data_IF_385364824903
#
_entry.id   IF_385364824903
#
_cell.length_a   1.000
_cell.length_b   1.000
_cell.length_c   1.000
_cell.angle_alpha   90.00
_cell.angle_beta   90.00
_cell.angle_gamma   90.00
#
_symmetry.space_group_name_H-M   'P 1'
#
loop_
_entity.id
_entity.type
_entity.pdbx_description
1 polymer ?
#
# COMPACT_ATOMS: atom_id res chain seq x y z
N UNK A 1 18.72 0.70 -11.41
CA UNK A 1 17.44 1.33 -10.59
C UNK A 1 17.21 -0.37 -9.68
N UNK A 2 17.32 -0.55 -8.10
CA UNK A 2 16.68 -1.68 -7.54
C UNK A 2 15.27 -1.52 -7.62
N UNK A 3 14.91 -3.15 -8.44
CA UNK A 3 13.49 -3.10 -8.39
C UNK A 3 12.73 -3.11 -6.80
N UNK A 4 11.78 -1.69 -6.86
CA UNK A 4 11.06 -1.81 -5.88
C UNK A 4 9.98 -2.90 -5.01
N UNK A 5 9.37 -3.58 -6.29
CA UNK A 5 9.02 -4.44 -6.03
C UNK A 5 9.26 -5.82 -5.62
N UNK A 6 10.95 -5.92 -6.04
CA UNK A 6 11.60 -7.12 -5.29
C UNK A 6 11.79 -6.83 -3.84
N UNK A 7 12.17 -5.54 -4.02
CA UNK A 7 12.47 -4.81 -1.98
C UNK A 7 11.39 -4.85 -1.23
N UNK A 8 9.99 -4.93 -1.78
CA UNK A 8 8.93 -4.84 -1.02
C UNK A 8 8.28 -6.19 -0.75
N UNK A 9 8.64 -7.45 -1.71
CA UNK A 9 8.50 -8.53 -1.77
C UNK A 9 9.41 -8.98 -0.69
N UNK A 10 10.99 -8.79 -0.60
CA UNK A 10 11.79 -9.13 0.23
C UNK A 10 11.55 -9.09 1.86
N UNK A 11 10.55 -7.71 2.50
CA UNK A 11 10.00 -7.45 3.25
C UNK A 11 8.15 -8.10 3.89
N UNK A 12 7.60 -7.88 2.76
CA UNK A 12 6.47 -8.96 3.28
C UNK A 12 5.58 -10.18 2.41
N UNK A 13 6.94 -10.69 1.87
CA UNK A 13 6.60 -11.87 1.24
C UNK A 13 5.98 -11.37 -0.03
N UNK A 14 6.33 -12.04 -1.00
CA UNK A 14 5.76 -12.14 -2.94
C UNK A 14 4.20 -12.32 -3.01
N UNK A 15 3.77 -12.76 -1.67
CA UNK A 15 2.54 -12.99 -1.93
C UNK A 15 2.06 -11.87 -1.24
N UNK A 16 2.15 -10.82 -0.49
CA UNK A 16 1.45 -9.83 0.02
C UNK A 16 2.08 -8.38 -0.62
N UNK A 17 2.65 -8.61 -2.07
CA UNK A 17 3.06 -7.41 -2.65
C UNK A 17 2.34 -7.24 -4.24
N UNK A 18 2.38 -6.48 -4.65
CA UNK A 18 1.69 -6.19 -6.05
C UNK A 18 1.76 -4.86 -6.79
N UNK A 19 2.15 -4.78 -8.00
CA UNK A 19 2.08 -3.62 -8.88
C UNK A 19 1.80 -3.76 -10.01
N UNK A 20 0.63 -5.41 -10.36
CA UNK A 20 -0.35 -5.55 -11.00
C UNK A 20 -1.54 -4.45 -11.63
N UNK A 21 -2.23 -4.83 -12.69
CA UNK A 21 -2.74 -3.73 -13.07
C UNK A 21 -4.26 -3.90 -12.13
N UNK A 22 -5.05 -4.85 -11.61
CA UNK A 22 -6.08 -5.80 -11.39
C UNK A 22 -6.09 -5.45 -9.74
N UNK A 23 -4.61 -5.68 -9.31
CA UNK A 23 -4.70 -4.94 -8.14
C UNK A 23 -4.90 -3.61 -7.73
N UNK A 24 -4.43 -2.84 -8.42
CA UNK A 24 -3.80 -1.46 -8.60
C UNK A 24 -5.16 -1.08 -8.38
N UNK A 25 -6.34 -1.51 -9.73
CA UNK A 25 -7.85 -0.96 -9.71
C UNK A 25 -8.61 -0.85 -8.27
N UNK A 26 -8.19 -1.88 -8.35
CA UNK A 26 -8.96 -2.17 -6.48
C UNK A 26 -8.76 -0.95 -5.47
N UNK A 27 -7.75 -0.47 -5.13
CA UNK A 27 -6.56 0.34 -4.22
C UNK A 27 -6.80 2.08 -4.88
N UNK A 28 -7.31 1.81 -5.87
CA UNK A 28 -7.23 3.13 -6.75
C UNK A 28 -8.56 4.37 -6.48
N UNK A 29 -9.17 3.53 -5.43
CA UNK A 29 -10.71 4.16 -5.41
C UNK A 29 -11.56 4.04 -3.91
N UNK A 30 -11.93 4.37 -3.20
CA UNK A 30 -13.16 4.03 -1.97
C UNK A 30 -14.50 4.43 -2.56
N UNK A 31 -15.28 3.95 -1.61
CA UNK A 31 -16.48 4.08 -1.82
C UNK A 31 -17.23 5.04 -2.28
N UNK A 32 -16.30 6.52 -2.14
CA UNK A 32 -16.83 7.51 -1.97
C UNK A 32 -17.09 8.12 -4.02
N UNK A 33 -16.91 9.18 -4.05
CA UNK A 33 -17.34 10.42 -4.94
C UNK A 33 -15.98 10.83 -5.92
N UNK A 34 -15.11 10.73 -5.02
CA UNK A 34 -13.70 10.84 -5.58
C UNK A 34 -13.02 10.34 -6.61
N UNK A 35 -12.43 11.10 -7.66
CA UNK A 35 -11.65 10.50 -8.90
C UNK A 35 -10.64 9.61 -8.37
N UNK A 36 -10.56 7.98 -8.91
CA UNK A 36 -9.37 7.03 -8.28
C UNK A 36 -8.41 7.99 -9.46
N UNK A 37 -7.27 7.42 -8.58
CA UNK A 37 -5.75 7.36 -8.77
C UNK A 37 -5.22 6.17 -8.55
N UNK A 38 -4.13 5.95 -9.19
CA UNK A 38 -3.93 4.21 -9.23
C UNK A 38 -2.40 4.40 -8.37
N UNK A 39 -2.22 3.29 -7.53
CA UNK A 39 -0.97 2.91 -6.84
C UNK A 39 -0.09 2.85 -8.03
N UNK A 40 1.68 2.82 -7.34
CA UNK A 40 2.71 2.30 -7.94
C UNK A 40 2.53 0.65 -7.70
N UNK A 41 2.23 0.39 -6.06
CA UNK A 41 2.55 -0.87 -5.41
C UNK A 41 1.47 -0.54 -4.73
N UNK A 42 0.88 -1.97 -4.01
CA UNK A 42 -0.08 -2.69 -2.67
C UNK A 42 1.17 -3.33 -1.80
N UNK A 43 0.98 -3.39 -0.68
CA UNK A 43 1.69 -4.12 0.17
C UNK A 43 0.66 -4.59 1.37
N UNK A 44 0.63 -5.95 1.38
CA UNK A 44 -0.21 -6.09 2.86
C UNK A 44 0.95 -6.60 4.21
N UNK A 45 1.12 -5.65 5.23
CA UNK A 45 1.92 -6.51 5.73
C UNK A 45 1.37 -6.88 7.19
N UNK A 46 2.01 -7.70 8.03
CA UNK A 46 1.41 -8.48 9.01
C UNK A 46 2.43 -8.64 10.16
N UNK A 47 3.13 -6.80 10.18
CA UNK A 47 3.85 -6.96 11.66
C UNK A 47 4.39 -5.52 11.10
N UNK A 48 4.52 -5.10 12.78
CA UNK A 48 5.12 -3.69 12.86
C UNK A 48 6.64 -3.26 12.15
N UNK A 49 7.31 -4.81 12.56
CA UNK A 49 8.92 -4.75 12.02
C UNK A 49 8.89 -4.11 10.14
N UNK A 50 7.60 -4.71 9.60
CA UNK A 50 7.63 -4.96 8.02
C UNK A 50 7.01 -3.58 7.51
N UNK A 51 6.25 -2.72 8.09
CA UNK A 51 5.80 -1.53 8.19
C UNK A 51 7.33 -0.76 8.64
N UNK A 52 7.91 -0.30 9.55
CA UNK A 52 8.98 -0.09 9.92
C UNK A 52 9.78 -0.18 8.95
N UNK A 53 10.40 -1.37 8.09
CA UNK A 53 10.47 -1.45 7.12
C UNK A 53 10.48 -1.00 5.78
N UNK A 54 9.06 -1.09 5.20
CA UNK A 54 8.27 0.02 4.35
C UNK A 54 8.53 0.95 4.50
N UNK A 55 8.36 1.82 5.37
CA UNK A 55 8.28 3.34 5.61
C UNK A 55 9.84 3.81 5.70
N UNK A 56 10.57 3.03 5.90
CA UNK A 56 12.16 3.38 5.97
C UNK A 56 12.78 2.83 3.79
N UNK A 57 12.25 2.39 3.21
CA UNK A 57 12.32 2.30 2.23
C UNK A 57 11.34 3.42 1.36
N UNK A 58 10.61 3.28 1.63
CA UNK A 58 9.93 4.61 1.31
C UNK A 58 10.50 6.34 1.40
N UNK A 59 11.02 6.56 2.12
CA UNK A 59 11.64 7.39 2.63
C UNK A 59 12.49 7.99 2.15
N UNK A 60 13.65 6.65 1.76
CA UNK A 60 14.89 6.67 0.96
C UNK A 60 14.57 6.60 -0.08
N UNK A 61 13.65 6.12 -0.77
CA UNK A 61 13.72 6.52 -2.11
C UNK A 61 12.70 7.27 -2.88
N UNK A 62 12.03 8.08 -1.51
CA UNK A 62 10.91 9.34 -2.23
C UNK A 62 9.85 9.28 -2.62
N UNK A 63 9.08 7.87 -2.29
CA UNK A 63 7.92 7.14 -2.54
C UNK A 63 6.89 7.36 -1.78
N UNK A 64 5.63 8.28 -2.11
CA UNK A 64 4.48 8.62 -1.03
C UNK A 64 4.00 7.15 -0.45
N UNK A 65 3.19 6.97 0.91
CA UNK A 65 2.83 5.68 1.39
C UNK A 65 1.03 6.43 1.08
N UNK A 66 0.40 5.33 1.37
CA UNK A 66 -0.99 5.75 1.99
C UNK A 66 -1.53 4.58 2.85
N UNK A 67 -1.74 4.68 3.87
CA UNK A 67 -2.03 3.86 4.63
C UNK A 67 -3.63 3.26 4.60
N UNK A 68 -4.22 2.42 4.23
CA UNK A 68 -5.42 1.74 4.69
C UNK A 68 -6.04 0.29 5.08
N UNK A 69 -7.03 1.09 5.86
CA UNK A 69 -7.71 0.04 6.96
C UNK A 69 -8.58 -0.85 5.76
N UNK A 70 -9.95 -0.91 6.22
CA UNK A 70 -11.03 -1.52 5.36
C UNK A 70 -11.43 -0.75 3.96
N UNK A 71 -10.49 0.00 3.76
CA UNK A 71 -10.87 1.13 2.80
C UNK A 71 -12.33 2.00 2.51
N UNK A 72 -12.97 1.66 3.55
CA UNK A 72 -14.74 2.32 3.39
C UNK A 72 -14.29 3.71 4.37
N UNK A 73 -13.68 4.67 3.51
CA UNK A 73 -13.58 5.76 3.48
C UNK A 73 -15.00 6.21 2.61
N UNK A 74 -15.31 7.53 2.10
CA UNK A 74 -16.20 8.13 1.76
C UNK A 74 -15.84 9.73 0.74
N UNK A 75 -14.78 10.15 1.75
CA UNK A 75 -13.93 11.22 1.28
C UNK A 75 -12.55 11.49 -0.17
N UNK A 76 -12.26 10.26 0.16
CA UNK A 76 -11.01 10.11 -0.85
C UNK A 76 -9.57 9.87 -0.13
N UNK A 77 -10.24 9.36 1.72
CA UNK A 77 -8.83 9.72 2.59
C UNK A 77 -7.60 8.41 2.14
N UNK A 78 -8.24 7.37 1.66
CA UNK A 78 -7.48 6.01 0.93
C UNK A 78 -7.13 6.28 -0.47
N UNK A 79 -7.25 7.36 -0.87
CA UNK A 79 -6.85 7.42 -2.62
C UNK A 79 -6.10 7.78 -2.58
N UNK A 80 -4.34 7.00 -3.39
CA UNK A 80 -3.23 7.42 -3.55
C UNK A 80 -3.16 8.24 -4.91
N UNK A 81 -3.62 9.47 -4.34
CA UNK A 81 -3.48 11.04 -4.88
C UNK A 81 -2.20 11.29 -6.03
N UNK A 82 -1.06 10.80 -5.19
CA UNK A 82 0.38 11.33 -6.17
C UNK A 82 0.82 9.21 -6.29
N UNK A 83 0.29 8.78 -6.60
CA UNK A 83 0.69 6.99 -6.35
C UNK A 83 1.18 6.82 -5.15
N UNK A 84 2.54 5.83 -5.46
CA UNK A 84 3.22 5.50 -4.53
C UNK A 84 2.50 4.17 -3.97
N UNK A 85 3.08 3.80 -2.43
CA UNK A 85 3.03 2.80 -2.07
C UNK A 85 1.54 2.54 -0.95
N UNK A 86 0.30 1.81 -1.26
CA UNK A 86 -0.69 1.41 -1.01
C UNK A 86 -0.53 0.32 0.44
N UNK A 87 -0.76 0.76 2.03
CA UNK A 87 0.01 0.21 3.08
C UNK A 87 -1.65 -0.52 3.43
N UNK A 88 -2.14 -1.65 3.14
CA UNK A 88 -3.50 -2.40 3.22
C UNK A 88 -3.02 -3.06 4.57
N UNK A 89 -3.50 -2.99 6.03
CA UNK A 89 -3.42 -3.07 7.37
C UNK A 89 -3.94 -4.21 7.73
N UNK A 90 -5.17 -4.85 6.94
CA UNK A 90 -5.61 -6.01 7.10
C UNK A 90 -5.30 -7.53 7.60
N UNK A 91 -3.64 -7.89 7.66
CA UNK A 91 -3.51 -8.83 8.41
C UNK A 91 -2.86 -8.12 9.61
N UNK A 92 -3.03 -7.14 9.92
CA UNK A 92 -2.32 -7.18 11.05
C UNK A 92 -3.74 -6.67 12.34
N UNK A 93 -4.49 -8.12 12.46
CA UNK A 93 -5.91 -8.31 13.34
C UNK A 93 -5.18 -8.74 14.48
N UNK A 94 -4.96 -9.39 15.09
CA UNK A 94 -4.88 -9.56 16.33
C UNK A 94 -5.17 -8.25 17.43
N UNK A 95 -6.21 -9.21 18.56
CA UNK A 95 -6.10 -8.32 19.61
C UNK A 95 -5.26 -8.74 20.39
N UNK A 96 -4.43 -8.06 21.02
CA UNK A 96 -3.01 -8.54 22.06
C UNK A 96 -3.18 -7.76 23.31
#
# INVERSE_FOLDING_TARGET
>A
MSDISLSLAEIVGENYVSNKEEEAYFYARDPGLMPAHKPDYVVVPKTAEEIQKIVRLANKEKIPIVPMGAGMALTGLVIPLKGGIVIDMKRMNKII
#
